data_IF_128358828102
#
_entry.id   IF_128358828102
#
_cell.length_a   1.000
_cell.length_b   1.000
_cell.length_c   1.000
_cell.angle_alpha   90.00
_cell.angle_beta   90.00
_cell.angle_gamma   90.00
#
_symmetry.space_group_name_H-M   'P 1'
#
loop_
_entity.id
_entity.type
_entity.pdbx_description
1 polymer ?
#
# COMPACT_ATOMS: atom_id res chain seq x y z
N UNK A 1 -32.49 -7.47 -23.73
CA UNK A 1 -31.73 -7.17 -22.85
C UNK A 1 -30.75 -6.56 -22.76
N UNK A 2 -29.84 -5.73 -23.18
CA UNK A 2 -28.74 -5.21 -23.09
C UNK A 2 -28.02 -5.04 -22.16
N UNK A 3 -27.18 -6.52 -22.09
CA UNK A 3 -25.81 -6.54 -21.02
C UNK A 3 -24.91 -5.30 -21.02
N UNK A 4 -25.43 -4.49 -20.30
CA UNK A 4 -24.42 -3.35 -19.63
C UNK A 4 -23.38 -3.97 -18.83
N UNK A 5 -21.88 -3.86 -19.54
CA UNK A 5 -20.69 -4.26 -19.23
C UNK A 5 -19.89 -3.37 -18.57
N UNK A 6 -19.62 -3.46 -17.41
CA UNK A 6 -18.98 -2.17 -16.02
C UNK A 6 -17.33 -3.33 -15.90
N UNK A 7 -16.22 -2.27 -16.72
CA UNK A 7 -15.25 -3.03 -16.46
C UNK A 7 -14.16 -1.57 -15.43
N UNK A 8 -13.93 -2.45 -14.14
CA UNK A 8 -13.55 -1.76 -12.88
C UNK A 8 -11.76 -2.24 -13.05
N UNK A 9 -11.02 -1.14 -12.42
CA UNK A 9 -9.66 -1.94 -12.05
C UNK A 9 -9.32 -1.48 -10.85
N UNK A 10 -8.40 -2.43 -10.47
CA UNK A 10 -7.57 -1.50 -9.01
C UNK A 10 -6.72 -1.34 -8.92
N UNK A 11 -5.85 -0.36 -7.64
CA UNK A 11 -4.43 0.40 -7.18
C UNK A 11 -4.43 -0.68 -5.81
N UNK A 12 -3.06 -0.83 -6.06
CA UNK A 12 -2.41 -1.49 -4.50
C UNK A 12 -1.76 -1.03 -3.85
N UNK A 13 -1.32 -0.88 -2.60
CA UNK A 13 0.29 -0.81 -2.26
C UNK A 13 0.06 -1.78 -0.98
N UNK A 14 1.16 -2.00 -1.26
CA UNK A 14 1.62 -3.95 -0.61
C UNK A 14 2.96 -3.84 0.45
N UNK A 15 3.37 -3.49 1.57
CA UNK A 15 4.34 -3.63 2.75
C UNK A 15 4.92 -4.96 2.42
N UNK A 16 5.76 -5.34 2.39
CA UNK A 16 6.45 -6.66 3.09
C UNK A 16 7.46 -6.80 4.16
N UNK A 17 7.58 -7.52 5.37
CA UNK A 17 8.62 -7.73 6.06
C UNK A 17 9.31 -8.73 6.18
N UNK A 18 10.71 -8.80 6.40
CA UNK A 18 11.49 -10.25 6.77
C UNK A 18 10.75 -10.74 8.29
N UNK A 19 11.08 -9.52 9.09
CA UNK A 19 10.72 -9.98 10.67
C UNK A 19 9.34 -9.09 11.08
N UNK A 20 8.49 -9.88 11.63
CA UNK A 20 7.46 -9.56 12.13
C UNK A 20 8.04 -9.02 13.84
N UNK A 21 8.85 -8.41 14.37
CA UNK A 21 9.86 -8.16 15.48
C UNK A 21 9.62 -6.92 15.18
N UNK A 22 9.60 -6.23 13.85
CA UNK A 22 10.16 -4.99 13.43
C UNK A 22 8.67 -4.06 13.65
N UNK A 23 7.28 -4.94 13.65
CA UNK A 23 6.16 -4.28 13.26
C UNK A 23 5.99 -3.94 14.90
N UNK A 24 6.11 -3.04 15.46
CA UNK A 24 5.53 -2.20 16.73
C UNK A 24 4.29 -2.28 17.26
N UNK A 25 3.90 -1.63 15.47
CA UNK A 25 2.12 -1.05 15.14
C UNK A 25 1.86 -1.94 13.71
N UNK A 26 0.53 -2.08 14.23
CA UNK A 26 -0.18 -2.51 12.90
C UNK A 26 -1.02 -0.97 11.71
N UNK A 27 -0.70 0.14 12.83
CA UNK A 27 -1.24 1.15 12.33
C UNK A 27 0.04 1.83 11.13
N UNK A 28 1.30 1.67 11.85
CA UNK A 28 2.19 2.10 10.78
C UNK A 28 2.74 1.56 9.88
N UNK A 29 2.34 -0.17 9.41
CA UNK A 29 2.60 -0.68 8.43
C UNK A 29 1.18 0.00 7.38
N UNK A 30 0.22 -0.02 8.16
CA UNK A 30 -1.38 0.37 7.68
C UNK A 30 -0.99 1.73 6.68
N UNK A 31 -0.68 2.90 6.96
CA UNK A 31 0.34 4.38 6.78
C UNK A 31 0.94 3.82 5.93
N UNK A 32 1.95 3.20 5.89
CA UNK A 32 3.20 2.94 4.27
C UNK A 32 2.42 1.77 3.39
N UNK A 33 1.64 1.10 3.96
CA UNK A 33 0.70 0.67 2.58
C UNK A 33 -0.13 1.64 1.97
N UNK A 34 -0.94 2.53 2.63
CA UNK A 34 -1.89 3.68 2.20
C UNK A 34 -1.36 4.37 1.24
N UNK A 35 0.70 4.80 2.16
CA UNK A 35 1.13 5.72 1.04
C UNK A 35 1.61 5.66 -0.19
N UNK A 36 1.89 4.35 -0.42
CA UNK A 36 1.96 3.02 -1.37
C UNK A 36 1.03 3.39 -2.29
N UNK A 37 -0.17 2.65 -2.08
CA UNK A 37 -1.58 3.03 -2.80
C UNK A 37 -1.79 4.25 -3.12
N UNK A 38 -1.77 5.51 -2.36
CA UNK A 38 -1.68 7.01 -3.34
C UNK A 38 -1.01 7.08 -4.43
N UNK A 39 0.31 6.83 -4.15
CA UNK A 39 1.69 6.55 -4.86
C UNK A 39 1.06 6.58 -6.56
N UNK A 40 0.59 4.76 -5.71
CA UNK A 40 0.15 3.48 -7.60
C UNK A 40 -1.08 4.86 -8.02
N UNK A 41 -2.34 5.62 -7.04
CA UNK A 41 -3.38 6.03 -7.93
C UNK A 41 -2.74 7.32 -8.33
N UNK A 42 -1.75 7.81 -8.31
CA UNK A 42 -0.92 9.39 -8.84
C UNK A 42 -0.24 8.76 -10.45
N UNK A 43 0.63 8.29 -10.07
CA UNK A 43 1.29 7.34 -10.75
C UNK A 43 0.48 6.77 -12.10
N UNK A 44 -0.99 6.67 -12.40
CA UNK A 44 -2.08 6.45 -13.23
C UNK A 44 -2.75 5.10 -12.94
N UNK A 45 -2.36 4.95 -11.77
CA UNK A 45 -3.76 3.62 -11.52
C UNK A 45 -3.31 2.26 -11.86
N UNK A 46 -3.98 1.44 -11.67
CA UNK A 46 -4.47 -0.12 -11.77
C UNK A 46 -2.87 -0.44 -12.14
N UNK A 47 -2.60 -0.61 -10.91
CA UNK A 47 -1.07 -1.16 -10.78
C UNK A 47 -0.79 -1.48 -8.98
N UNK A 48 0.57 -1.94 -8.79
CA UNK A 48 0.43 -2.41 -7.59
C UNK A 48 1.91 -2.30 -7.17
N UNK A 49 2.04 -0.89 -6.24
CA UNK A 49 3.41 -0.43 -5.61
C UNK A 49 3.97 -1.50 -4.09
N UNK A 50 4.92 -1.99 -4.22
CA UNK A 50 5.38 -2.75 -2.88
C UNK A 50 6.54 -1.54 -2.78
N UNK A 51 6.89 -1.84 -1.15
CA UNK A 51 7.85 -1.57 -0.27
C UNK A 51 8.32 -2.31 0.95
N UNK A 52 9.54 -2.63 1.30
CA UNK A 52 9.75 -3.28 2.31
C UNK A 52 9.86 -2.21 4.02
N UNK A 53 8.99 -3.25 4.76
CA UNK A 53 8.62 -2.03 5.85
C UNK A 53 10.03 -1.46 6.56
N UNK A 54 9.75 -0.43 6.57
CA UNK A 54 10.76 0.48 8.05
C UNK A 54 10.08 0.82 9.18
N UNK A 55 10.68 -0.13 9.69
CA UNK A 55 10.51 0.12 11.81
C UNK A 55 11.21 1.35 11.83
N UNK A 56 12.15 2.33 11.42
CA UNK A 56 12.69 3.60 11.35
C UNK A 56 11.71 4.59 11.72
N UNK A 57 10.88 4.96 12.69
CA UNK A 57 10.19 6.22 13.25
C UNK A 57 10.60 6.93 12.70
N UNK A 58 10.69 8.32 11.71
CA UNK A 58 11.07 8.73 11.34
C UNK A 58 10.48 10.55 12.36
N UNK A 59 10.23 9.78 13.43
CA UNK A 59 9.70 10.92 14.65
C UNK A 59 10.12 10.85 15.15
N UNK A 60 11.42 9.85 15.92
CA UNK A 60 12.37 9.84 16.92
C UNK A 60 13.42 10.63 16.59
N UNK A 61 13.65 11.71 17.81
CA UNK A 61 15.04 12.01 17.84
C UNK A 61 16.20 11.23 18.28
#
# INVERSE_FOLDING_TARGET
SDDIEFRVTMSGGAVTTSSIDQIKSIESIMKQADALLYEAKIAGKNRVLYGDFNGSNPLEP
#
